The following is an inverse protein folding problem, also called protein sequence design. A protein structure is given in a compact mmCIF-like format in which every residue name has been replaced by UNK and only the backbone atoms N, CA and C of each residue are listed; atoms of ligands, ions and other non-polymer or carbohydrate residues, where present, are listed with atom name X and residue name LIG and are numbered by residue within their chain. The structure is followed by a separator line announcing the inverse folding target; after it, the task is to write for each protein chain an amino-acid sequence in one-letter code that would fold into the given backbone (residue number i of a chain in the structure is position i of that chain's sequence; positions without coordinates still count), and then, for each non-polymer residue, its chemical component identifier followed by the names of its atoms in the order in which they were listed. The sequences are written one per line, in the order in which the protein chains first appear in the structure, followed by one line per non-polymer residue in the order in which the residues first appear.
data_IF_043979174703
#
_entry.id   IF_043979174703
#
_cell.length_a   1.000
_cell.length_b   1.000
_cell.length_c   1.000
_cell.angle_alpha   90.00
_cell.angle_beta   90.00
_cell.angle_gamma   90.00
#
_symmetry.space_group_name_H-M   'P 1'
#
loop_
_entity.id
_entity.type
_entity.pdbx_description
1 polymer ?
#
# COMPACT_ATOMS: atom_id res chain seq x y z
N UNK A 1 4.97 9.15 0.62
CA UNK A 1 6.21 9.20 -0.08
C UNK A 1 6.19 8.69 -1.45
N UNK A 2 6.60 9.77 -1.86
CA UNK A 2 6.91 9.67 -3.77
C UNK A 2 8.06 9.00 -3.87
N UNK A 3 8.43 8.42 -5.05
CA UNK A 3 10.17 7.74 -5.20
C UNK A 3 11.16 8.73 -4.29
N UNK A 4 11.23 9.71 -3.74
CA UNK A 4 12.59 10.38 -3.46
C UNK A 4 12.24 10.10 -1.45
N UNK A 5 11.53 9.01 -1.47
CA UNK A 5 11.81 8.67 0.19
C UNK A 5 12.13 10.34 1.26
N UNK A 6 11.72 11.60 0.66
CA UNK A 6 11.54 12.60 1.33
C UNK A 6 10.26 12.81 1.56
N UNK A 7 9.47 13.64 2.37
CA UNK A 7 8.34 14.22 2.43
C UNK A 7 8.36 15.45 1.53
N UNK A 8 7.93 15.57 0.81
CA UNK A 8 7.58 16.47 -0.34
C UNK A 8 6.30 17.95 0.03
N UNK A 9 6.28 18.96 0.23
CA UNK A 9 5.82 19.87 -0.12
C UNK A 9 4.98 20.25 -1.27
N UNK A 10 3.35 19.96 -1.26
CA UNK A 10 2.57 20.15 -2.24
C UNK A 10 1.67 21.56 -1.97
N UNK A 11 1.14 22.28 -2.94
CA UNK A 11 0.33 23.17 -3.14
C UNK A 11 -1.15 22.71 -3.45
N UNK A 12 -1.07 21.69 -4.36
CA UNK A 12 -2.06 21.00 -4.57
C UNK A 12 -1.86 19.69 -5.42
N UNK A 13 -2.77 18.23 -5.89
CA UNK A 13 -2.82 17.19 -6.32
C UNK A 13 -3.79 16.67 -6.67
N UNK A 14 -3.73 15.68 -7.77
CA UNK A 14 -4.98 15.00 -7.82
C UNK A 14 -4.96 13.56 -8.04
N UNK A 15 -6.68 13.04 -7.91
CA UNK A 15 -6.60 10.94 -7.49
C UNK A 15 -7.33 11.08 -8.94
N UNK A 16 -5.94 10.66 -9.28
CA UNK A 16 -6.00 9.77 -10.72
C UNK A 16 -6.19 8.12 -11.02
N UNK A 17 -6.89 7.47 -12.03
CA UNK A 17 -6.75 6.38 -12.05
C UNK A 17 -5.71 6.14 -12.97
N UNK A 18 -5.41 4.65 -12.46
CA UNK A 18 -3.71 4.48 -12.97
C UNK A 18 -4.01 3.07 -13.85
N UNK A 19 -3.60 2.22 -14.37
CA UNK A 19 -3.68 0.57 -14.95
C UNK A 19 -2.09 0.46 -15.15
N UNK A 20 -2.02 -0.72 -14.37
CA UNK A 20 -0.89 -1.07 -14.45
C UNK A 20 0.07 -2.03 -15.27
N UNK A 21 0.59 -1.39 -16.31
CA UNK A 21 0.79 -1.98 -17.60
C UNK A 21 2.16 -2.88 -17.70
N UNK A 22 3.12 -2.96 -16.61
CA UNK A 22 4.71 -3.84 -16.43
C UNK A 22 4.96 -3.48 -15.17
N UNK A 23 5.74 -4.95 -14.74
CA UNK A 23 6.40 -4.95 -13.59
C UNK A 23 7.75 -5.08 -13.79
N UNK A 24 8.83 -4.27 -13.01
CA UNK A 24 9.97 -4.75 -12.60
C UNK A 24 10.35 -5.43 -11.52
N UNK A 25 10.25 -6.84 -11.36
CA UNK A 25 10.89 -7.45 -10.13
C UNK A 25 11.89 -7.36 -9.43
N UNK A 26 11.28 -7.12 -7.89
CA UNK A 26 12.44 -7.18 -6.58
C UNK A 26 13.19 -7.70 -6.91
N UNK A 27 14.50 -7.36 -6.63
CA UNK A 27 15.32 -8.54 -6.37
C UNK A 27 16.26 -7.92 -5.29
N UNK A 28 17.44 -8.89 -4.31
CA UNK A 28 18.11 -8.83 -3.23
C UNK A 28 18.93 -7.42 -3.72
N UNK A 29 19.04 -6.13 -2.98
CA UNK A 29 19.78 -4.94 -3.25
C UNK A 29 19.43 -4.33 -4.96
N UNK A 30 17.94 -4.32 -5.28
CA UNK A 30 17.36 -3.79 -6.12
C UNK A 30 15.70 -3.96 -6.11
N UNK A 31 15.50 -2.48 -6.10
CA UNK A 31 14.08 -2.55 -5.28
C UNK A 31 13.02 -2.43 -6.75
N UNK A 32 12.23 -3.07 -7.04
CA UNK A 32 11.50 -3.52 -7.96
C UNK A 32 10.36 -2.42 -8.32
N UNK A 33 9.41 -1.72 -9.33
CA UNK A 33 8.57 -1.29 -9.13
C UNK A 33 7.59 -1.37 -10.22
N UNK A 34 6.48 -1.08 -9.75
CA UNK A 34 4.62 -1.25 -10.42
C UNK A 34 5.06 0.19 -11.66
N UNK A 35 4.90 -0.44 -12.83
CA UNK A 35 5.10 0.61 -14.11
C UNK A 35 3.19 1.24 -14.37
N UNK A 36 3.28 1.93 -14.54
CA UNK A 36 1.30 2.31 -15.03
C UNK A 36 1.32 3.32 -15.39
N UNK A 37 0.08 3.50 -16.12
CA UNK A 37 -0.26 4.96 -17.53
C UNK A 37 -1.25 5.61 -16.51
N UNK A 38 -1.55 6.78 -15.66
CA UNK A 38 -2.23 7.65 -15.93
C UNK A 38 -3.50 8.04 -16.61
N UNK A 39 -4.31 7.87 -16.21
CA UNK A 39 -5.88 8.27 -17.20
C UNK A 39 -5.88 10.02 -16.75
N UNK A 40 -5.87 10.87 -17.57
CA UNK A 40 -5.41 12.38 -16.96
C UNK A 40 -6.58 12.96 -17.76
N UNK A 41 -7.81 11.99 -18.35
CA UNK A 41 -9.50 12.95 -18.37
C UNK A 41 -10.48 12.42 -17.11
N UNK A 42 -9.69 11.15 -15.85
CA UNK A 42 -10.35 10.86 -15.14
C UNK A 42 -9.84 11.90 -13.70
N UNK A 43 -10.21 12.58 -13.18
CA UNK A 43 -10.35 13.40 -11.87
C UNK A 43 -11.49 12.80 -10.64
N UNK A 44 -10.62 12.15 -10.19
CA UNK A 44 -11.22 11.16 -8.82
C UNK A 44 -11.62 12.04 -7.67
N UNK A 45 -10.23 12.98 -7.68
CA UNK A 45 -10.30 14.10 -6.23
C UNK A 45 -9.15 14.68 -6.01
N UNK A 46 -9.32 15.53 -5.30
CA UNK A 46 -7.91 16.09 -4.68
C UNK A 46 -7.14 15.92 -3.72
N UNK A 47 -5.46 16.11 -3.29
CA UNK A 47 -5.17 15.87 -2.33
C UNK A 47 -5.12 16.72 -1.87
N UNK A 48 -4.77 17.26 -0.36
CA UNK A 48 -4.44 17.80 0.49
C UNK A 48 -3.35 17.98 1.66
N UNK A 49 -2.85 17.00 1.79
CA UNK A 49 -2.23 17.02 2.60
C UNK A 49 -0.92 15.46 2.43
N UNK A 50 0.25 16.07 2.52
CA UNK A 50 1.27 14.77 2.51
C UNK A 50 2.13 14.98 4.17
N UNK A 51 1.97 13.93 4.97
CA UNK A 51 3.03 14.11 6.14
C UNK A 51 3.24 12.64 6.45
N UNK A 52 3.98 12.33 7.34
CA UNK A 52 4.99 10.70 7.37
C UNK A 52 4.15 9.94 7.44
N UNK A 53 2.44 9.97 7.93
CA UNK A 53 2.07 9.39 7.77
C UNK A 53 1.26 8.71 6.67
N UNK A 54 0.85 9.44 5.36
CA UNK A 54 0.79 9.45 4.22
C UNK A 54 0.23 10.24 3.32
N UNK A 55 -0.09 10.35 2.47
CA UNK A 55 -0.96 11.93 1.28
C UNK A 55 -2.92 11.05 1.97
N UNK A 56 -3.05 12.25 1.99
CA UNK A 56 -4.83 12.55 2.51
C UNK A 56 -5.59 13.37 1.50
N UNK A 57 -6.56 12.88 0.97
CA UNK A 57 -7.47 13.86 0.25
C UNK A 57 -9.28 13.72 0.35
N UNK A 58 -9.62 14.19 -0.50
CA UNK A 58 -10.96 14.22 -0.64
C UNK A 58 -11.30 13.36 -2.27
N UNK A 59 -12.16 12.48 -2.16
CA UNK A 59 -13.09 11.69 -3.36
C UNK A 59 -14.21 12.55 -3.57
N UNK A 60 -13.99 12.86 -5.18
CA UNK A 60 -15.32 12.95 -5.57
C UNK A 60 -16.73 12.73 -5.34
N UNK A 61 -17.79 13.08 -5.19
CA UNK A 61 -18.94 12.27 -4.52
C UNK A 61 -19.56 11.59 -5.76
N UNK A 62 -19.22 11.78 -7.28
CA UNK A 62 -19.14 11.37 -8.49
C UNK A 62 -18.35 10.36 -9.04
N UNK A 63 -17.09 9.74 -8.19
CA UNK A 63 -16.25 8.73 -8.14
C UNK A 63 -17.15 7.29 -8.43
N UNK A 64 -18.13 7.50 -9.20
CA UNK A 64 -18.79 6.22 -9.83
C UNK A 64 -18.27 5.21 -10.41
N UNK A 65 -16.81 5.52 -10.72
CA UNK A 65 -15.89 4.26 -11.20
C UNK A 65 -15.40 3.76 -10.37
N UNK A 66 -15.23 3.75 -8.98
CA UNK A 66 -15.26 2.90 -7.88
C UNK A 66 -16.14 2.20 -7.26
N UNK A 67 -16.04 0.99 -7.85
CA UNK A 67 -16.67 -0.63 -6.74
C UNK A 67 -16.23 -0.11 -5.24
N UNK A 68 -16.98 0.51 -4.42
CA UNK A 68 -16.85 0.74 -3.05
C UNK A 68 -17.16 0.02 -2.16
N UNK A 69 -16.78 -1.71 -2.44
CA UNK A 69 -17.37 -2.58 -1.38
C UNK A 69 -17.67 -2.24 -0.65
N UNK A 70 -17.91 -3.25 0.40
CA UNK A 70 -18.85 -3.13 1.81
C UNK A 70 -17.39 -2.52 2.40
N UNK A 71 -18.00 -1.75 3.47
CA UNK A 71 -16.75 -0.79 4.22
C UNK A 71 -16.23 -2.03 5.48
N UNK A 72 -15.17 -2.06 5.44
CA UNK A 72 -14.55 -2.93 6.47
C UNK A 72 -14.24 -2.64 7.81
N UNK A 73 -14.17 -2.94 8.92
CA UNK A 73 -14.03 -2.26 10.37
C UNK A 73 -12.28 -1.66 10.30
N UNK A 74 -12.15 -0.97 10.92
CA UNK A 74 -10.40 -1.33 11.58
C UNK A 74 -10.27 -1.60 12.81
N UNK A 75 -9.01 -1.90 12.86
CA UNK A 75 -8.39 -2.24 14.01
C UNK A 75 -7.56 -1.49 14.87
N UNK A 76 -7.58 -1.46 16.07
CA UNK A 76 -6.46 -0.77 16.79
C UNK A 76 -5.26 -1.44 17.05
N UNK A 77 -3.94 -0.53 17.13
CA UNK A 77 -3.08 -1.14 17.22
C UNK A 77 -2.63 -1.94 17.95
N UNK A 78 -3.59 -2.27 19.44
CA UNK A 78 -3.30 -2.90 20.52
C UNK A 78 -3.95 -4.82 19.58
N UNK A 79 -4.53 -4.44 18.85
CA UNK A 79 -5.46 -5.56 18.62
C UNK A 79 -4.62 -6.24 17.14
N UNK A 80 -3.88 -5.55 16.62
CA UNK A 80 -2.51 -6.33 15.75
C UNK A 80 -1.59 -7.31 16.33
N UNK A 81 -1.87 -8.40 15.50
CA UNK A 81 -0.85 -9.52 16.57
C UNK A 81 -0.06 -10.00 15.25
N UNK A 82 1.08 -10.58 15.05
CA UNK A 82 2.16 -11.52 14.37
C UNK A 82 1.28 -12.84 14.18
N UNK A 83 1.28 -13.36 12.68
CA UNK A 83 0.81 -13.98 12.18
C UNK A 83 -0.17 -13.91 10.59
N UNK A 84 -0.55 -14.54 10.04
CA UNK A 84 -1.61 -14.28 8.82
C UNK A 84 -1.87 -13.44 8.46
N UNK A 85 -2.06 -12.52 7.38
CA UNK A 85 -2.46 -11.41 7.09
C UNK A 85 -2.96 -11.26 5.82
N UNK A 86 -3.41 -10.91 4.89
CA UNK A 86 -3.31 -10.31 3.49
C UNK A 86 -3.33 -8.88 3.36
N UNK A 87 -2.61 -8.74 2.04
CA UNK A 87 -2.75 -7.01 1.38
C UNK A 87 -3.51 -7.51 0.53
N UNK A 88 -4.21 -6.39 -0.24
CA UNK A 88 -4.54 -5.66 -1.30
C UNK A 88 -4.31 -5.02 -2.17
N UNK A 89 -3.58 -5.57 -3.59
CA UNK A 89 -3.02 -5.08 -4.55
C UNK A 89 -3.34 -5.39 -5.88
N UNK A 90 -3.02 -4.14 -6.61
CA UNK A 90 -3.04 -4.54 -7.82
C UNK A 90 -1.83 -4.68 -8.84
N UNK A 91 -1.45 -5.38 -8.76
CA UNK A 91 -0.34 -5.75 -9.22
C UNK A 91 0.21 -5.79 -11.32
N UNK A 92 -1.33 -6.23 -11.52
CA UNK A 92 -1.80 -6.13 -13.21
C UNK A 92 -2.90 -5.71 -13.87
N UNK A 93 -3.06 -4.83 -14.69
CA UNK A 93 -3.61 -4.49 -15.32
C UNK A 93 -4.67 -3.64 -13.91
N UNK A 94 -6.25 -3.46 -14.10
CA UNK A 94 -6.74 -2.87 -12.95
C UNK A 94 -7.72 -4.05 -11.78
N UNK A 95 -6.73 -5.20 -11.75
CA UNK A 95 -7.64 -6.32 -11.17
C UNK A 95 -6.94 -6.00 -9.59
N UNK A 96 -7.67 -5.83 -8.66
CA UNK A 96 -7.31 -6.19 -7.38
C UNK A 96 -7.56 -7.43 -6.98
N UNK A 97 -6.17 -7.68 -6.60
CA UNK A 97 -6.21 -8.94 -5.86
C UNK A 97 -5.55 -8.99 -4.58
N UNK A 98 -6.36 -9.85 -3.68
CA UNK A 98 -5.99 -10.44 -1.94
C UNK A 98 -4.33 -11.20 -2.58
N UNK A 99 -3.47 -11.14 -1.82
CA UNK A 99 -2.22 -11.53 -1.73
C UNK A 99 -1.96 -11.70 -0.13
N UNK A 100 -1.52 -13.30 0.30
CA UNK A 100 -0.82 -13.93 1.50
C UNK A 100 0.22 -13.30 2.43
N UNK A 101 -0.10 -12.57 3.06
CA UNK A 101 1.26 -12.18 3.63
C UNK A 101 1.29 -12.58 5.27
N UNK A 102 3.04 -12.39 5.85
CA UNK A 102 2.45 -12.93 7.24
C UNK A 102 2.81 -11.29 8.44
N UNK A 103 2.64 -10.71 9.03
CA UNK A 103 2.45 -9.80 10.35
C UNK A 103 3.73 -10.99 11.56
N UNK A 104 5.35 -10.41 10.74
CA UNK A 104 6.05 -11.21 11.65
C UNK A 104 6.54 -10.10 13.30
N UNK A 105 6.17 -9.35 12.87
CA UNK A 105 6.04 -8.30 14.60
C UNK A 105 5.22 -7.14 14.34
N UNK A 106 4.19 -6.58 15.28
CA UNK A 106 3.81 -5.29 15.08
C UNK A 106 3.54 -4.52 16.54
N UNK A 107 4.35 -3.29 16.38
CA UNK A 107 4.55 -2.36 17.46
C UNK A 107 4.71 -1.37 17.08
N UNK A 108 3.80 -0.06 18.07
CA UNK A 108 4.01 1.35 17.64
C UNK A 108 5.63 1.68 17.38
N UNK A 109 5.97 2.39 16.41
CA UNK A 109 7.12 3.23 15.76
C UNK A 109 7.07 4.64 15.64
N UNK A 110 7.97 5.45 16.21
CA UNK A 110 8.04 6.99 15.71
C UNK A 110 8.47 7.35 14.04
N UNK A 111 8.33 6.35 13.19
CA UNK A 111 8.80 6.76 11.97
C UNK A 111 8.00 6.16 11.50
N UNK A 112 6.67 5.38 11.62
CA UNK A 112 5.38 4.25 10.71
C UNK A 112 5.83 2.89 10.46
N UNK A 113 7.03 2.36 11.00
CA UNK A 113 7.52 1.02 10.71
C UNK A 113 6.77 0.53 11.76
N UNK A 114 5.37 0.65 11.74
CA UNK A 114 4.82 -0.41 13.11
C UNK A 114 4.48 -1.80 12.85
N UNK A 115 4.44 -2.31 11.38
CA UNK A 115 4.55 -3.51 11.32
C UNK A 115 5.89 -4.25 10.29
N UNK A 116 6.41 -5.10 10.87
CA UNK A 116 7.12 -6.01 9.52
C UNK A 116 6.79 -6.90 8.71
N UNK A 117 6.54 -6.92 8.25
CA UNK A 117 5.99 -7.77 7.34
C UNK A 117 6.90 -8.70 6.22
N UNK A 118 5.54 -10.25 6.11
CA UNK A 118 6.82 -10.98 4.73
C UNK A 118 5.79 -11.70 4.12
N UNK A 119 6.12 -11.21 2.72
CA UNK A 119 5.13 -11.64 1.86
C UNK A 119 5.25 -13.46 1.47
N UNK A 120 4.46 -14.30 1.58
CA UNK A 120 4.10 -15.50 1.44
C UNK A 120 3.63 -15.90 0.49
N UNK A 121 2.93 -14.96 -0.62
CA UNK A 121 2.17 -15.27 -1.71
C UNK A 121 3.06 -15.97 -2.53
N UNK A 122 2.51 -17.04 -3.28
CA UNK A 122 3.51 -17.56 -4.33
C UNK A 122 3.50 -17.05 -5.75
N UNK A 123 1.73 -16.69 -6.13
CA UNK A 123 1.84 -15.90 -7.03
C UNK A 123 2.57 -14.13 -6.79
N UNK A 124 2.21 -13.58 -5.96
CA UNK A 124 3.08 -12.63 -5.87
C UNK A 124 4.46 -12.30 -6.06
N UNK A 125 5.20 -13.26 -4.80
CA UNK A 125 6.49 -13.79 -5.41
C UNK A 125 6.98 -13.57 -6.94
N UNK A 126 6.06 -14.52 -7.61
CA UNK A 126 6.62 -14.90 -8.89
C UNK A 126 6.29 -13.97 -9.64
N UNK A 127 5.33 -12.96 -9.57
CA UNK A 127 5.02 -11.49 -10.29
C UNK A 127 5.85 -10.36 -9.89
N UNK A 128 6.00 -9.92 -8.97
CA UNK A 128 6.39 -9.01 -8.41
C UNK A 128 8.10 -9.62 -7.51
N UNK A 129 8.54 -10.37 -7.41
CA UNK A 129 9.65 -10.82 -6.31
C UNK A 129 9.32 -10.30 -5.55
N UNK A 130 8.19 -9.75 -4.60
CA UNK A 130 7.73 -9.17 -3.02
C UNK A 130 7.03 -8.26 -3.41
N UNK A 131 7.70 -7.29 -2.01
CA UNK A 131 7.22 -5.53 -2.20
C UNK A 131 7.80 -4.92 -3.21
N UNK A 132 7.31 -4.45 -3.98
CA UNK A 132 8.18 -3.21 -5.13
C UNK A 132 7.00 -2.01 -4.86
N UNK A 133 8.28 -0.87 -5.55
CA UNK A 133 7.73 0.55 -5.77
C UNK A 133 6.37 0.51 -6.38
N UNK A 134 5.29 0.79 -5.94
CA UNK A 134 4.35 1.09 -6.44
C UNK A 134 2.58 0.50 -5.35
N UNK A 135 3.52 -0.51 -4.63
CA UNK A 135 2.31 -0.94 -3.68
C UNK A 135 2.54 -0.71 -2.69
N UNK A 136 3.53 0.51 -1.78
CA UNK A 136 2.99 1.72 -0.80
C UNK A 136 1.66 2.39 -0.94
N UNK A 137 0.87 2.27 0.14
CA UNK A 137 -0.31 2.32 0.50
C UNK A 137 -1.79 1.00 0.86
N UNK A 138 -0.88 -0.48 -0.02
CA UNK A 138 -1.84 -1.58 -0.02
C UNK A 138 -2.31 -1.87 1.46
N UNK A 139 -3.97 -1.95 1.61
CA UNK A 139 -4.42 -2.27 2.87
C UNK A 139 -4.05 -3.56 3.53
N UNK A 140 -3.61 -3.81 4.35
CA UNK A 140 -3.37 -4.55 5.26
C UNK A 140 -4.76 -5.10 6.05
N UNK A 141 -5.09 -6.50 5.79
CA UNK A 141 -6.35 -7.28 6.31
C UNK A 141 -5.87 -8.34 7.06
N UNK A 142 -6.27 -8.34 8.77
CA UNK A 142 -6.14 -9.38 9.39
C UNK A 142 -7.39 -9.57 10.41
N UNK A 143 -7.84 -10.66 10.41
CA UNK A 143 -8.93 -10.89 10.82
C UNK A 143 -10.54 -10.14 9.89
N UNK A 144 -10.21 -10.38 8.89
CA UNK A 144 -11.47 -9.38 8.59
C UNK A 144 -11.55 -7.81 8.93
N UNK A 145 -10.43 -7.10 9.15
CA UNK A 145 -9.98 -5.94 9.79
C UNK A 145 -9.50 -5.67 8.97
N UNK A 146 -8.84 -3.94 8.74
CA UNK A 146 -8.06 -2.86 8.11
C UNK A 146 -7.06 -2.37 9.00
N UNK A 147 -5.89 -3.65 9.43
CA UNK A 147 -5.52 -2.78 10.09
C UNK A 147 -4.14 -1.92 9.97
N UNK A 148 -3.61 -1.64 8.66
CA UNK A 148 -2.68 -0.85 8.13
C UNK A 148 -2.93 -0.95 6.74
N UNK A 149 -1.55 -0.31 6.35
CA UNK A 149 -1.17 -0.11 4.91
C UNK A 149 0.39 -0.58 5.01
N UNK A 150 0.77 -1.19 3.80
CA UNK A 150 2.17 -1.19 3.28
C UNK A 150 3.26 -0.03 2.73
N UNK A 151 3.88 0.05 3.40
CA UNK A 151 4.79 1.37 3.27
C UNK A 151 6.12 1.44 2.96
N UNK A 152 6.99 0.85 3.18
CA UNK A 152 8.62 0.49 2.67
C UNK A 152 8.78 -1.05 2.45
N UNK A 153 9.91 -1.15 1.07
CA UNK A 153 10.53 -2.67 0.96
C UNK A 153 11.82 -2.81 1.13
N UNK A 154 12.13 -4.07 2.24
CA UNK A 154 13.57 -4.52 2.96
C UNK A 154 14.30 -4.68 1.46
N UNK A 155 15.02 -3.49 0.83
CA UNK A 155 16.09 -3.35 -0.12
C UNK A 155 16.77 -5.21 -0.26
N UNK A 156 17.59 -5.67 0.29
CA UNK A 156 17.99 -6.37 0.05
C UNK A 156 17.12 -8.17 0.19
N UNK A 157 16.45 -7.56 0.84
CA UNK A 157 15.20 -9.24 0.78
C UNK A 157 13.58 -8.81 0.61
N UNK A 158 13.28 -8.23 -0.91
CA UNK A 158 12.17 -8.21 -1.14
C UNK A 158 10.57 -8.46 -0.85
N UNK A 159 10.98 -9.98 -0.14
CA UNK A 159 9.59 -10.18 0.61
C UNK A 159 9.57 -9.96 1.82
N UNK A 160 10.10 -8.93 2.22
CA UNK A 160 10.20 -8.25 3.47
C UNK A 160 9.92 -6.80 3.24
N UNK A 161 9.13 -6.29 4.61
CA UNK A 161 8.64 -4.92 4.04
C UNK A 161 8.26 -4.40 5.71
N UNK A 162 7.63 -2.84 5.30
CA UNK A 162 7.19 -2.50 6.43
C UNK A 162 5.78 -2.00 6.20
N UNK A 163 4.69 -1.76 7.37
CA UNK A 163 3.55 -1.16 7.93
C UNK A 163 3.40 -0.62 8.37
N UNK A 164 2.62 0.78 8.15
CA UNK A 164 2.07 1.65 9.62
C UNK A 164 0.84 0.80 10.15
N UNK A 165 0.22 1.14 10.92
CA UNK A 165 -1.02 1.15 11.57
C UNK A 165 -2.10 1.95 11.09
N UNK A 166 -2.98 1.75 10.52
CA UNK A 166 -4.33 2.64 10.63
C UNK A 166 -5.03 3.71 11.11
N UNK A 167 -4.72 3.33 12.40
CA UNK A 167 -4.80 4.65 13.53
C UNK A 167 -3.73 5.64 13.45
N UNK A 168 -2.39 5.42 12.95
CA UNK A 168 -1.75 6.72 12.49
C UNK A 168 -2.06 7.30 11.30
N UNK A 169 -2.91 6.60 10.58
CA UNK A 169 -3.63 7.02 9.11
C UNK A 169 -4.78 7.85 9.76
N UNK A 170 -5.68 7.71 10.56
CA UNK A 170 -6.92 8.30 10.76
C UNK A 170 -6.51 9.64 11.63
#
# INVERSE_FOLDING_TARGET
YVDTAQLMPFSSGSILPSTVKAVKKGEAGSAGELRGDFDLSGDLGTLYANTQSGVFGHLEADASCWDVGEALPVAKADEVVPGKATILSNVEGDELCAYDIEILSAGTSADGRDMVLRVTDPDLIAATGGIVQGMSGSPILQNGRIVGAVTHVFVNNPEKGYGIFIEDML
#
